data_IF_305863973822
#
_entry.id   IF_305863973822
#
_cell.length_a   1.000
_cell.length_b   1.000
_cell.length_c   1.000
_cell.angle_alpha   90.00
_cell.angle_beta   90.00
_cell.angle_gamma   90.00
#
_symmetry.space_group_name_H-M   'P 1'
#
loop_
_entity.id
_entity.type
_entity.pdbx_description
1 polymer ?
#
# COMPACT_ATOMS: atom_id res chain seq x y z
N UNK A 1 -11.61 9.26 -29.58
CA UNK A 1 -10.17 9.16 -28.89
C UNK A 1 -9.86 10.13 -27.80
N UNK A 2 -10.22 11.36 -27.68
CA UNK A 2 -10.26 12.15 -27.27
C UNK A 2 -11.24 12.08 -25.22
N UNK A 3 -12.46 11.68 -25.72
CA UNK A 3 -13.52 11.28 -24.73
C UNK A 3 -12.80 10.20 -23.66
N UNK A 4 -12.16 9.19 -24.36
CA UNK A 4 -11.42 7.98 -23.82
C UNK A 4 -10.24 8.17 -22.79
N UNK A 5 -9.44 9.01 -23.48
CA UNK A 5 -8.35 10.02 -23.21
C UNK A 5 -8.88 10.53 -22.14
N UNK A 6 -10.16 11.37 -21.84
CA UNK A 6 -10.21 12.25 -20.67
C UNK A 6 -10.60 11.50 -19.84
N UNK A 7 -11.66 10.48 -19.56
CA UNK A 7 -11.94 9.26 -18.90
C UNK A 7 -10.76 8.64 -18.13
N UNK A 8 -9.89 7.87 -18.89
CA UNK A 8 -8.39 7.78 -18.26
C UNK A 8 -7.59 8.32 -18.00
N UNK A 9 -7.78 9.54 -17.97
CA UNK A 9 -6.58 10.67 -17.54
C UNK A 9 -7.36 11.58 -16.15
N UNK A 10 -8.88 11.37 -16.18
CA UNK A 10 -9.66 11.84 -15.35
C UNK A 10 -9.68 10.97 -14.19
N UNK A 11 -10.12 9.31 -14.31
CA UNK A 11 -9.92 8.50 -13.32
C UNK A 11 -8.54 7.98 -12.93
N UNK A 12 -7.52 7.73 -13.41
CA UNK A 12 -6.23 7.43 -13.08
C UNK A 12 -5.65 8.90 -12.18
N UNK A 13 -5.79 10.10 -12.38
CA UNK A 13 -5.03 11.23 -11.47
C UNK A 13 -6.37 11.88 -10.49
N UNK A 14 -7.18 11.60 -10.55
CA UNK A 14 -8.44 11.66 -9.28
C UNK A 14 -7.80 11.52 -8.09
N UNK A 15 -6.91 10.06 -7.68
CA UNK A 15 -6.85 9.86 -6.10
C UNK A 15 -5.28 10.91 -6.05
N UNK A 16 -4.73 11.13 -7.02
CA UNK A 16 -3.24 12.20 -7.00
C UNK A 16 -3.66 13.62 -6.91
N UNK A 17 -4.59 13.86 -7.39
CA UNK A 17 -5.17 15.27 -7.29
C UNK A 17 -6.10 15.03 -5.68
N UNK A 18 -6.51 14.16 -5.12
CA UNK A 18 -7.27 14.83 -4.18
C UNK A 18 -6.22 14.53 -2.84
N UNK A 19 -4.92 13.65 -2.97
CA UNK A 19 -4.17 13.87 -2.21
C UNK A 19 -2.87 15.03 -2.40
N UNK A 20 -2.83 15.28 -3.34
CA UNK A 20 -2.74 16.73 -3.70
C UNK A 20 -3.15 17.98 -2.92
N UNK A 21 -4.40 18.13 -2.90
CA UNK A 21 -5.10 18.79 -2.32
C UNK A 21 -5.18 18.76 -0.83
N UNK A 22 -5.00 17.74 -0.11
CA UNK A 22 -5.33 16.66 1.34
C UNK A 22 -3.49 17.42 2.05
N UNK A 23 -2.89 17.14 1.10
CA UNK A 23 -0.97 17.53 1.47
C UNK A 23 -1.28 19.36 1.51
N UNK A 24 -1.78 20.06 1.07
CA UNK A 24 -1.43 21.30 0.90
C UNK A 24 -2.72 21.88 1.92
N UNK A 25 -3.92 21.08 2.12
CA UNK A 25 -4.82 21.79 3.40
C UNK A 25 -3.93 21.13 4.51
N UNK A 26 -3.10 19.97 5.02
CA UNK A 26 -2.44 19.75 5.79
C UNK A 26 -1.43 20.61 5.93
N UNK A 27 -0.65 21.10 5.47
CA UNK A 27 0.44 21.93 5.27
C UNK A 27 0.07 23.35 5.57
N UNK A 28 -0.75 23.84 5.13
CA UNK A 28 -1.43 25.06 5.45
C UNK A 28 -2.25 25.04 6.97
N UNK A 29 -2.74 23.81 7.27
CA UNK A 29 -2.95 24.03 9.01
C UNK A 29 -1.94 23.87 9.69
N UNK A 30 -1.40 22.94 8.98
CA UNK A 30 0.00 22.94 10.00
C UNK A 30 0.40 24.07 10.31
N UNK A 31 1.51 25.38 9.17
CA UNK A 31 1.54 26.55 9.31
C UNK A 31 0.52 27.59 9.96
N UNK A 32 -0.60 27.55 9.47
CA UNK A 32 -1.40 28.52 10.41
C UNK A 32 -1.92 28.18 12.22
N UNK A 33 -2.04 26.92 12.43
CA UNK A 33 -1.97 26.71 14.07
C UNK A 33 -0.45 26.38 14.49
N UNK A 34 0.51 26.38 14.44
CA UNK A 34 1.80 26.33 14.74
C UNK A 34 1.88 27.25 16.14
N UNK A 35 2.10 27.03 17.06
CA UNK A 35 2.72 27.97 18.21
C UNK A 35 4.10 28.12 17.62
N UNK A 36 4.01 29.82 17.42
CA UNK A 36 5.66 29.67 17.24
C UNK A 36 6.64 29.91 18.22
N UNK A 37 6.08 29.59 19.21
CA UNK A 37 7.32 29.59 20.24
C UNK A 37 7.93 28.29 21.16
N UNK A 38 7.09 27.01 20.49
CA UNK A 38 7.25 25.40 21.30
C UNK A 38 8.49 24.55 20.15
N UNK A 39 9.43 24.18 20.97
CA UNK A 39 10.11 23.21 20.22
C UNK A 39 9.08 22.01 20.25
N UNK A 40 8.83 21.50 18.62
CA UNK A 40 7.64 20.10 18.34
C UNK A 40 8.88 19.17 18.71
N UNK A 41 8.26 17.95 19.37
CA UNK A 41 8.60 16.64 19.41
C UNK A 41 8.96 15.85 18.24
N UNK A 42 9.99 15.60 18.16
CA UNK A 42 10.86 14.98 17.19
C UNK A 42 9.78 13.69 16.97
N UNK A 43 9.02 13.00 17.85
CA UNK A 43 8.34 12.67 17.44
C UNK A 43 7.10 12.82 16.15
N UNK A 44 6.82 13.65 16.63
CA UNK A 44 5.36 14.61 15.49
C UNK A 44 6.20 14.89 14.35
N UNK A 45 7.42 15.08 14.47
CA UNK A 45 8.45 15.38 13.02
C UNK A 45 8.36 14.27 12.24
N UNK A 46 8.45 12.89 12.87
CA UNK A 46 8.33 12.04 12.04
C UNK A 46 7.08 11.52 11.20
N UNK A 47 6.48 11.65 12.53
CA UNK A 47 5.19 10.59 11.85
C UNK A 47 4.77 12.14 10.71
N UNK A 48 4.75 13.24 10.76
CA UNK A 48 4.95 14.41 9.73
C UNK A 48 5.27 13.90 8.54
N UNK A 49 6.58 13.87 8.52
CA UNK A 49 7.40 13.23 7.53
C UNK A 49 7.17 11.96 6.96
N UNK A 50 6.74 11.10 7.45
CA UNK A 50 6.24 9.78 7.15
C UNK A 50 5.02 10.04 6.30
N UNK A 51 3.88 10.74 6.85
CA UNK A 51 2.38 10.82 6.18
C UNK A 51 3.04 11.88 4.70
N UNK A 52 4.13 12.28 4.69
CA UNK A 52 4.36 13.43 3.57
C UNK A 52 4.99 12.65 2.36
N UNK A 53 6.20 11.61 3.14
CA UNK A 53 6.55 10.87 1.91
C UNK A 53 5.47 9.36 1.19
N UNK A 54 4.57 9.07 2.04
CA UNK A 54 3.38 8.52 1.46
C UNK A 54 2.46 9.21 0.63
N UNK A 55 2.04 10.65 0.99
CA UNK A 55 1.33 11.27 0.42
C UNK A 55 1.89 11.59 -0.96
N UNK A 56 3.39 11.94 -1.34
CA UNK A 56 4.02 12.10 -2.30
C UNK A 56 4.25 10.97 -3.24
N UNK A 57 4.33 9.74 -2.76
CA UNK A 57 4.31 8.47 -3.28
C UNK A 57 3.14 8.02 -3.76
N UNK A 58 2.16 8.75 -3.21
CA UNK A 58 0.26 8.52 -3.99
C UNK A 58 0.02 9.27 -5.20
N UNK A 59 0.92 10.74 -5.27
CA UNK A 59 1.06 11.51 -6.23
C UNK A 59 2.01 11.33 -7.57
N UNK A 60 2.39 10.69 -6.87
CA UNK A 60 3.49 10.23 -7.87
C UNK A 60 3.14 8.90 -8.62
N UNK A 61 2.16 7.88 -7.72
CA UNK A 61 1.60 7.41 -8.06
C UNK A 61 1.26 7.08 -9.96
N UNK A 62 0.58 8.02 -10.59
CA UNK A 62 0.04 7.40 -11.35
C UNK A 62 1.41 8.13 -12.79
N UNK A 63 2.49 8.80 -12.42
CA UNK A 63 3.73 8.80 -12.95
C UNK A 63 4.66 7.41 -12.80
N UNK A 64 4.06 6.65 -12.07
CA UNK A 64 5.00 5.58 -11.71
C UNK A 64 4.44 4.55 -12.74
N UNK A 65 2.85 4.78 -12.76
CA UNK A 65 2.15 3.62 -13.20
C UNK A 65 2.12 3.79 -14.74
N UNK A 66 2.82 4.98 -15.72
CA UNK A 66 2.64 5.91 -17.09
C UNK A 66 4.49 5.17 -17.02
N UNK A 67 5.17 5.30 -16.41
CA UNK A 67 6.56 4.40 -16.38
C UNK A 67 6.74 2.78 -16.56
N UNK A 68 5.40 2.28 -15.85
CA UNK A 68 5.68 0.53 -15.44
C UNK A 68 5.03 0.58 -16.95
N UNK A 69 3.80 1.12 -17.44
CA UNK A 69 3.16 0.98 -18.96
C UNK A 69 4.80 0.86 -20.29
N UNK A 70 5.32 1.94 -20.26
CA UNK A 70 6.56 1.82 -21.03
C UNK A 70 7.57 0.44 -21.15
N UNK A 71 7.41 -0.36 -19.58
CA UNK A 71 8.42 -1.74 -19.92
C UNK A 71 7.36 -2.56 -20.37
N UNK A 72 8.11 -3.23 -21.03
CA UNK A 72 7.19 -4.33 -22.10
C UNK A 72 6.46 -5.57 -21.61
N UNK A 73 5.31 -5.30 -22.20
CA UNK A 73 4.44 -6.50 -21.81
C UNK A 73 4.39 -7.53 -20.93
N UNK A 74 5.02 -7.97 -21.70
CA UNK A 74 5.90 -9.71 -21.43
C UNK A 74 7.34 -9.53 -20.43
N UNK A 75 8.28 -8.69 -20.53
CA UNK A 75 9.11 -8.96 -18.90
C UNK A 75 7.96 -8.36 -17.61
N UNK A 76 6.95 -7.25 -17.79
CA UNK A 76 6.04 -7.50 -16.53
C UNK A 76 5.24 -8.50 -16.64
N UNK A 77 4.34 -8.98 -17.11
CA UNK A 77 3.72 -10.31 -16.92
C UNK A 77 5.00 -11.74 -16.34
N UNK A 78 5.89 -11.83 -17.01
CA UNK A 78 7.44 -12.83 -15.92
C UNK A 78 7.09 -12.16 -14.73
N UNK A 79 7.15 -10.72 -14.67
CA UNK A 79 7.47 -10.57 -13.03
C UNK A 79 6.35 -10.62 -12.43
N UNK A 80 5.37 -10.25 -13.09
CA UNK A 80 3.92 -10.54 -11.76
C UNK A 80 3.27 -11.83 -12.01
N UNK A 81 3.62 -12.82 -13.01
CA UNK A 81 3.46 -13.85 -12.58
C UNK A 81 2.11 -14.28 -12.61
N UNK A 82 0.94 -13.61 -13.60
CA UNK A 82 -0.44 -14.23 -13.60
C UNK A 82 -1.00 -15.25 -14.16
N UNK A 83 -1.65 -15.87 -12.69
CA UNK A 83 -2.15 -17.33 -13.44
C UNK A 83 -2.40 -17.36 -14.42
N UNK A 84 -2.66 -18.43 -15.50
CA UNK A 84 -3.36 -18.10 -16.38
C UNK A 84 -4.95 -18.07 -16.52
N UNK A 85 -5.49 -17.68 -16.88
CA UNK A 85 -7.23 -17.24 -17.09
C UNK A 85 -7.68 -19.21 -16.92
N UNK A 86 -7.29 -19.87 -17.85
CA UNK A 86 -8.03 -21.17 -17.46
C UNK A 86 -7.48 -22.22 -16.48
N UNK A 87 -6.35 -21.46 -15.79
CA UNK A 87 -5.92 -22.57 -14.57
C UNK A 87 -7.10 -22.89 -13.47
N UNK A 88 -6.77 -24.31 -13.12
CA UNK A 88 -8.07 -24.46 -12.09
C UNK A 88 -7.43 -24.11 -10.87
N UNK A 89 -8.18 -23.16 -9.47
CA UNK A 89 -7.39 -23.17 -8.93
C UNK A 89 -6.92 -24.23 -7.69
N UNK A 90 -5.78 -24.20 -7.26
CA UNK A 90 -5.21 -25.39 -6.82
C UNK A 90 -4.63 -24.82 -4.97
N UNK A 91 -4.38 -25.58 -4.64
CA UNK A 91 -4.15 -25.31 -2.65
C UNK A 91 -2.93 -24.79 -3.19
N UNK A 92 -1.99 -24.44 -4.09
CA UNK A 92 -0.51 -23.94 -3.82
C UNK A 92 -1.07 -22.38 -4.31
N UNK A 93 -1.99 -22.30 -5.12
CA UNK A 93 -2.30 -20.94 -5.35
C UNK A 93 -3.20 -20.05 -4.13
N UNK A 94 -3.42 -20.69 -3.04
CA UNK A 94 -3.96 -20.55 -1.66
C UNK A 94 -2.79 -20.13 -0.39
N UNK A 95 -1.87 -21.38 -0.61
CA UNK A 95 -0.54 -21.17 -0.17
C UNK A 95 0.44 -20.16 -0.77
N UNK A 96 0.29 -19.54 -1.55
CA UNK A 96 0.96 -18.84 -1.90
C UNK A 96 0.57 -17.14 -1.77
N UNK A 97 -0.47 -17.20 -1.73
CA UNK A 97 -1.42 -15.87 -1.57
C UNK A 97 -0.88 -16.24 0.11
N UNK A 98 -1.63 -16.68 1.08
CA UNK A 98 -1.56 -16.34 2.20
C UNK A 98 0.63 -16.64 3.19
N UNK A 99 1.11 -16.84 2.16
CA UNK A 99 2.67 -17.02 2.71
C UNK A 99 2.54 -15.80 2.23
N UNK A 100 2.27 -15.16 1.00
CA UNK A 100 2.81 -13.50 0.60
C UNK A 100 2.46 -12.37 1.94
N UNK A 101 1.16 -12.84 2.14
CA UNK A 101 0.47 -12.17 3.54
C UNK A 101 1.19 -12.08 4.43
N UNK A 102 1.94 -13.56 5.16
CA UNK A 102 2.56 -13.62 6.04
C UNK A 102 3.96 -13.13 6.04
N UNK A 103 4.59 -12.90 4.82
CA UNK A 103 5.54 -12.19 5.00
C UNK A 103 5.31 -10.48 5.11
N UNK A 104 4.42 -10.22 4.42
CA UNK A 104 3.94 -8.58 4.33
C UNK A 104 4.00 -8.25 6.02
N UNK A 105 2.86 -9.16 6.82
CA UNK A 105 2.81 -9.22 7.84
C UNK A 105 4.44 -8.73 8.83
N UNK A 106 5.00 -10.40 8.55
CA UNK A 106 6.50 -10.02 9.02
C UNK A 106 7.79 -8.51 9.05
N UNK A 107 7.23 -8.33 7.58
CA UNK A 107 7.93 -6.72 7.37
C UNK A 107 7.33 -5.85 8.28
N UNK A 108 5.88 -5.84 8.68
CA UNK A 108 5.54 -4.66 9.24
C UNK A 108 5.76 -5.32 11.29
N UNK A 109 6.17 -6.47 11.68
CA UNK A 109 6.18 -7.03 12.68
C UNK A 109 7.78 -6.33 12.87
N UNK A 110 8.84 -6.29 11.76
CA UNK A 110 10.24 -5.91 11.89
C UNK A 110 10.41 -4.67 12.38
N UNK A 111 9.55 -4.10 11.18
CA UNK A 111 9.14 -2.40 11.62
C UNK A 111 8.79 -2.16 13.11
N UNK A 112 8.07 -2.88 14.00
CA UNK A 112 7.28 -2.38 15.26
C UNK A 112 8.63 -2.35 16.20
N UNK A 113 8.84 -3.77 15.51
CA UNK A 113 10.30 -3.92 16.72
C UNK A 113 11.59 -3.09 16.60
N UNK A 114 11.47 -2.64 15.46
CA UNK A 114 13.51 -2.17 14.97
C UNK A 114 13.42 -0.47 15.21
N UNK A 115 11.64 -0.19 15.09
CA UNK A 115 11.62 1.37 15.10
C UNK A 115 12.38 2.36 16.10
N UNK A 116 11.67 1.79 16.99
CA UNK A 116 12.46 2.51 18.33
C UNK A 116 13.58 2.67 18.80
N UNK A 117 14.69 0.80 18.47
CA UNK A 117 15.82 1.42 18.03
C UNK A 117 16.65 2.08 16.91
N UNK A 118 16.02 2.00 15.94
CA UNK A 118 16.47 2.77 14.62
C UNK A 118 16.45 4.38 14.85
N UNK A 119 15.25 4.39 15.26
CA UNK A 119 14.72 5.80 16.08
C UNK A 119 16.20 6.53 17.06
N UNK A 120 16.18 5.88 18.13
CA UNK A 120 17.51 6.65 18.81
C UNK A 120 18.57 6.56 18.35
N UNK A 121 18.91 5.37 17.76
CA UNK A 121 20.49 5.78 17.06
C UNK A 121 20.57 7.11 15.90
N UNK A 122 19.40 7.01 14.95
CA UNK A 122 19.55 7.67 13.79
C UNK A 122 18.73 9.05 13.66
N UNK A 123 18.03 9.08 14.66
CA UNK A 123 17.10 10.50 14.74
C UNK A 123 15.57 10.10 13.90
N UNK A 124 15.29 11.53 13.78
CA UNK A 124 14.01 11.54 13.34
C UNK A 124 13.60 11.00 11.65
N UNK A 125 15.13 11.69 10.95
CA UNK A 125 14.60 11.71 9.85
C UNK A 125 14.91 10.63 8.89
N UNK A 126 16.26 10.14 9.18
CA UNK A 126 16.66 8.77 8.60
C UNK A 126 15.86 7.51 9.13
N UNK A 127 14.91 7.32 10.24
CA UNK A 127 14.17 6.83 10.68
C UNK A 127 12.29 6.68 9.72
N UNK A 128 12.09 8.12 9.85
CA UNK A 128 11.04 8.44 8.53
C UNK A 128 11.45 7.44 7.26
N UNK A 129 12.69 7.61 6.76
CA UNK A 129 12.77 7.39 5.63
C UNK A 129 12.68 5.56 5.70
N UNK A 130 13.20 5.03 6.28
CA UNK A 130 12.86 3.97 6.94
C UNK A 130 11.84 3.23 7.22
N UNK A 131 11.02 3.39 8.07
CA UNK A 131 9.80 3.03 8.01
C UNK A 131 8.82 3.45 6.81
N UNK A 132 9.37 4.42 6.27
CA UNK A 132 8.02 4.71 4.82
C UNK A 132 8.82 3.42 3.54
N UNK A 133 10.33 2.96 3.76
CA UNK A 133 10.37 1.67 2.53
C UNK A 133 9.91 0.64 3.09
N UNK A 134 10.10 0.19 4.52
CA UNK A 134 9.56 -0.81 5.09
C UNK A 134 8.06 -1.17 5.02
N UNK A 135 7.42 -0.13 5.17
CA UNK A 135 5.82 -0.11 4.99
C UNK A 135 5.48 0.03 3.38
N UNK A 136 6.43 0.73 2.15
CA UNK A 136 5.89 0.55 1.04
C UNK A 136 6.08 -0.83 0.49
N UNK A 137 7.54 -1.83 0.90
CA UNK A 137 7.69 -3.35 0.66
C UNK A 137 6.49 -4.05 0.91
N UNK A 138 6.24 -3.99 2.43
CA UNK A 138 5.34 -4.56 2.84
C UNK A 138 3.99 -4.57 2.51
N UNK A 139 3.36 -3.35 2.01
CA UNK A 139 2.25 -3.24 1.23
C UNK A 139 1.98 -3.57 0.03
N UNK A 140 3.54 -3.42 -0.90
CA UNK A 140 3.58 -3.35 -2.32
C UNK A 140 3.70 -5.30 -2.50
N UNK A 141 4.07 -6.02 -1.53
CA UNK A 141 3.73 -7.68 -1.41
C UNK A 141 2.50 -8.11 -1.01
N UNK A 142 2.14 -7.72 -0.19
CA UNK A 142 0.72 -7.99 0.50
C UNK A 142 -0.19 -7.14 -1.38
N UNK A 143 -0.28 -6.22 -1.29
CA UNK A 143 -1.15 -6.00 -3.13
C UNK A 143 -0.74 -6.92 -4.11
N UNK A 144 0.14 -7.39 -4.09
CA UNK A 144 1.01 -7.94 -5.56
C UNK A 144 0.23 -9.32 -5.19
N UNK A 145 0.30 -9.79 -4.03
CA UNK A 145 -0.13 -11.47 -3.74
C UNK A 145 -1.77 -11.16 -3.84
N UNK A 146 -2.83 -10.41 -3.61
CA UNK A 146 -3.82 -9.78 -3.49
C UNK A 146 -4.36 -9.91 -5.00
N UNK A 147 -3.75 -8.90 -5.74
CA UNK A 147 -4.37 -8.98 -7.26
C UNK A 147 -3.74 -10.30 -7.84
N UNK A 148 -2.96 -11.32 -7.70
CA UNK A 148 -2.84 -12.54 -7.85
C UNK A 148 -3.89 -13.53 -7.48
N UNK A 149 -3.90 -13.20 -6.87
CA UNK A 149 -5.29 -14.17 -5.73
C UNK A 149 -6.29 -13.64 -6.99
N UNK A 150 -6.91 -12.45 -6.63
CA UNK A 150 -8.39 -12.40 -7.38
C UNK A 150 -7.86 -12.37 -8.61
N UNK A 151 -6.77 -12.27 -9.31
CA UNK A 151 -7.19 -12.59 -10.70
C UNK A 151 -7.47 -14.15 -11.27
N UNK A 152 -7.47 -15.13 -10.31
CA UNK A 152 -7.87 -16.38 -10.70
C UNK A 152 -9.36 -16.47 -10.51
N UNK A 153 -10.01 -16.18 -9.78
CA UNK A 153 -10.93 -15.43 -9.71
C UNK A 153 -12.12 -14.68 -10.92
N UNK A 154 -11.09 -13.93 -11.61
CA UNK A 154 -11.79 -13.15 -12.67
C UNK A 154 -12.98 -14.29 -13.38
N UNK A 155 -12.73 -15.34 -13.61
CA UNK A 155 -13.17 -16.45 -14.57
C UNK A 155 -14.90 -16.64 -13.86
N UNK A 156 -14.88 -16.33 -12.87
CA UNK A 156 -16.34 -17.15 -12.39
C UNK A 156 -16.99 -15.59 -12.32
N UNK A 157 -18.30 -16.22 -12.02
CA UNK A 157 -19.37 -15.41 -11.88
C UNK A 157 -19.56 -14.17 -10.94
N UNK A 158 -19.95 -12.70 -11.29
CA UNK A 158 -19.89 -11.84 -10.26
C UNK A 158 -20.01 -11.89 -8.97
N UNK A 159 -21.28 -12.84 -8.72
CA UNK A 159 -21.52 -13.53 -7.06
C UNK A 159 -20.67 -14.38 -6.40
N UNK A 160 -19.78 -15.35 -7.03
CA UNK A 160 -18.55 -16.36 -6.45
C UNK A 160 -17.44 -15.26 -6.39
N UNK A 161 -17.35 -14.31 -7.08
CA UNK A 161 -16.36 -13.30 -6.74
C UNK A 161 -17.22 -12.29 -5.53
N UNK A 162 -17.62 -11.81 -5.13
CA UNK A 162 -18.11 -11.38 -3.60
C UNK A 162 -18.26 -12.12 -2.89
N UNK A 163 -18.80 -13.11 -3.31
CA UNK A 163 -18.73 -14.38 -1.82
C UNK A 163 -17.23 -14.38 -1.30
N UNK A 164 -16.24 -15.20 -2.67
CA UNK A 164 -14.70 -14.81 -2.38
C UNK A 164 -14.10 -13.99 -1.48
N UNK A 165 -14.92 -12.85 -2.03
CA UNK A 165 -14.01 -11.46 -1.37
C UNK A 165 -15.12 -11.14 0.25
N UNK A 166 -15.99 -11.02 -0.02
CA UNK A 166 -16.83 -11.79 2.16
C UNK A 166 -16.03 -12.62 2.66
N UNK A 167 -15.65 -13.60 2.14
CA UNK A 167 -15.17 -14.54 3.20
C UNK A 167 -13.86 -14.22 3.33
N UNK A 168 -12.64 -13.63 2.22
CA UNK A 168 -11.37 -13.13 2.32
C UNK A 168 -11.43 -12.46 3.31
N UNK A 169 -12.58 -11.53 3.02
CA UNK A 169 -12.70 -10.35 3.82
C UNK A 169 -13.02 -10.36 5.64
N UNK A 170 -13.81 -11.40 5.46
CA UNK A 170 -14.27 -11.72 6.99
C UNK A 170 -12.90 -12.70 8.35
N UNK A 171 -11.85 -13.30 6.50
CA UNK A 171 -10.93 -14.54 7.52
C UNK A 171 -10.03 -12.84 7.69
N UNK A 172 -9.81 -12.00 6.74
CA UNK A 172 -8.96 -10.85 7.32
C UNK A 172 -8.80 -10.11 8.59
N UNK A 173 -10.44 -9.59 9.06
CA UNK A 173 -11.78 -9.50 10.08
C UNK A 173 -11.11 -10.24 10.97
N UNK A 174 -11.03 -11.77 11.16
CA UNK A 174 -11.01 -12.22 12.16
C UNK A 174 -9.10 -12.32 12.46
N UNK A 175 -8.30 -12.83 11.67
CA UNK A 175 -7.18 -12.21 11.64
C UNK A 175 -6.66 -10.84 12.62
N UNK A 176 -6.95 -9.75 12.17
CA UNK A 176 -7.25 -8.53 12.91
C UNK A 176 -7.61 -8.36 14.40
N UNK A 177 -8.94 -9.25 14.48
CA UNK A 177 -9.29 -9.00 15.42
C UNK A 177 -8.60 -9.94 16.53
N UNK A 178 -7.63 -11.10 15.93
CA UNK A 178 -7.07 -11.98 16.72
C UNK A 178 -5.43 -10.58 17.34
N UNK A 179 -5.09 -10.29 16.26
CA UNK A 179 -3.99 -9.27 16.30
C UNK A 179 -4.16 -8.71 17.06
N UNK A 180 -5.30 -7.53 17.69
CA UNK A 180 -5.78 -6.32 18.36
C UNK A 180 -5.79 -6.68 19.88
N UNK A 181 -5.81 -8.11 20.20
CA UNK A 181 -5.92 -9.38 21.19
C UNK A 181 -4.96 -8.98 22.03
N UNK A 182 -3.66 -9.56 20.93
CA UNK A 182 -2.56 -9.68 21.21
C UNK A 182 -1.63 -8.37 21.61
N UNK A 183 -1.98 -7.37 21.22
CA UNK A 183 -1.28 -6.10 21.21
C UNK A 183 -1.61 -5.30 22.24
N UNK A 184 -3.01 -5.92 22.92
CA UNK A 184 -3.43 -5.26 24.53
C UNK A 184 -2.83 -5.78 25.50
#
# INVERSE_FOLDING_TARGET
MIKWMRKVLLSDCTPSVICFFLLLKMDYSILSSWPQNQSIDNRVKLALLFIHLIMIFAILAPLISRLLSRIDNERLNKFIVLPKPDKNITYIDLYDFLSGLALSAFYLSILLFTMKEVYEITGWVISGIYVFLMFISAISIASLSLMRFIWLFVKFNKYTYSFVALLASSMCMAVLGVAMRMAS
#
